data_IF_737623653277
#
_entry.id   IF_737623653277
#
_cell.length_a   1.000
_cell.length_b   1.000
_cell.length_c   1.000
_cell.angle_alpha   90.00
_cell.angle_beta   90.00
_cell.angle_gamma   90.00
#
_symmetry.space_group_name_H-M   'P 1'
#
loop_
_entity.id
_entity.type
_entity.pdbx_description
1 polymer ?
#
# COMPACT_ATOMS: atom_id res chain seq x y z
N UNK A 1 -1.15 -8.43 35.56
CA UNK A 1 -1.45 -7.19 34.14
C UNK A 1 -0.90 -7.95 33.34
N UNK A 2 -1.46 -7.55 31.97
CA UNK A 2 -1.29 -7.80 30.66
C UNK A 2 -0.71 -6.66 29.88
N UNK A 3 0.36 -6.65 29.69
CA UNK A 3 0.71 -5.58 28.60
C UNK A 3 0.36 -5.92 27.04
N UNK A 4 -0.06 -4.35 26.51
CA UNK A 4 -0.35 -4.64 25.20
C UNK A 4 0.15 -3.83 24.63
N UNK A 5 0.62 -4.00 23.01
CA UNK A 5 1.54 -3.50 22.06
C UNK A 5 1.27 -4.12 20.78
N UNK A 6 1.37 -3.75 19.86
CA UNK A 6 0.87 -3.40 18.04
C UNK A 6 2.45 -3.36 17.53
N UNK A 7 2.35 -4.22 16.43
CA UNK A 7 3.51 -4.11 15.18
C UNK A 7 3.24 -4.93 14.19
N UNK A 8 2.15 -4.20 13.16
CA UNK A 8 1.58 -4.15 12.29
C UNK A 8 3.41 -4.11 11.13
N UNK A 9 2.78 -5.22 10.12
CA UNK A 9 4.12 -5.55 9.58
C UNK A 9 4.19 -4.83 8.02
N UNK A 10 5.21 -4.35 6.80
CA UNK A 10 5.38 -3.66 5.83
C UNK A 10 5.64 -4.87 5.30
N UNK A 11 5.78 -5.70 4.18
CA UNK A 11 6.67 -6.40 3.17
C UNK A 11 5.05 -6.88 2.69
N UNK A 12 5.72 -7.84 1.65
CA UNK A 12 4.77 -9.07 0.81
C UNK A 12 5.22 -10.42 1.25
N UNK A 13 4.12 -11.02 0.96
CA UNK A 13 4.20 -12.72 1.10
C UNK A 13 6.04 -13.11 1.09
N UNK A 14 6.49 -12.86 -0.20
CA UNK A 14 8.33 -12.74 -0.75
C UNK A 14 9.29 -12.43 0.82
N UNK A 15 8.98 -10.95 1.03
CA UNK A 15 9.56 -10.80 2.08
C UNK A 15 9.45 -11.46 3.63
N UNK A 16 8.29 -12.21 3.47
CA UNK A 16 7.93 -12.97 4.82
C UNK A 16 8.40 -14.42 4.73
N UNK A 17 8.70 -14.65 3.63
CA UNK A 17 9.12 -16.13 3.67
C UNK A 17 10.92 -16.17 3.99
N UNK A 18 11.45 -14.96 3.74
CA UNK A 18 12.71 -14.54 3.72
C UNK A 18 12.99 -13.94 5.12
N UNK A 19 12.13 -14.01 5.92
CA UNK A 19 12.21 -13.31 7.44
C UNK A 19 12.71 -11.75 7.15
N UNK A 20 12.45 -10.58 6.20
CA UNK A 20 12.99 -9.41 5.75
C UNK A 20 11.84 -8.36 5.92
N UNK A 21 10.70 -8.92 7.20
CA UNK A 21 9.68 -7.70 7.04
C UNK A 21 9.53 -6.62 7.45
N UNK A 22 9.31 -5.60 7.04
CA UNK A 22 9.34 -4.02 8.37
C UNK A 22 8.52 -3.91 9.14
N UNK A 23 8.84 -3.90 10.57
CA UNK A 23 7.71 -3.71 11.97
C UNK A 23 7.46 -2.30 12.30
N UNK A 24 6.41 -1.78 12.45
CA UNK A 24 5.95 -0.60 12.51
C UNK A 24 5.65 -1.32 14.18
N UNK A 25 6.34 -0.90 15.54
CA UNK A 25 5.70 -1.35 16.76
C UNK A 25 5.47 -0.02 17.62
N UNK A 26 4.53 -0.38 18.45
CA UNK A 26 3.83 -0.08 19.20
C UNK A 26 3.66 -0.37 20.81
N UNK A 27 3.77 0.48 21.80
CA UNK A 27 3.51 -0.25 23.21
C UNK A 27 4.25 0.84 23.70
N UNK A 28 4.52 0.23 25.54
CA UNK A 28 5.23 0.69 26.20
C UNK A 28 6.47 0.40 26.37
N UNK A 29 7.30 1.10 26.66
CA UNK A 29 8.37 1.55 26.01
C UNK A 29 9.68 0.23 26.34
N UNK A 30 9.43 -0.06 28.07
CA UNK A 30 9.97 -1.28 28.45
C UNK A 30 9.50 -2.94 27.97
N UNK A 31 8.46 -2.64 27.70
CA UNK A 31 8.51 -3.27 26.47
C UNK A 31 9.03 -3.84 25.26
N UNK A 32 9.11 -2.62 24.50
CA UNK A 32 10.19 -3.17 23.44
C UNK A 32 11.38 -4.08 23.11
N UNK A 33 12.14 -4.01 24.12
CA UNK A 33 13.18 -4.94 24.09
C UNK A 33 12.54 -6.33 24.43
N UNK A 34 11.71 -6.78 25.10
CA UNK A 34 11.18 -8.49 25.14
C UNK A 34 10.04 -8.69 23.81
N UNK A 35 9.58 -7.48 23.02
CA UNK A 35 9.14 -7.94 21.76
C UNK A 35 10.04 -8.04 20.72
N UNK A 36 11.06 -7.14 20.54
CA UNK A 36 11.99 -7.30 20.15
C UNK A 36 12.74 -8.73 19.56
N UNK A 37 13.07 -9.38 20.57
CA UNK A 37 13.32 -10.77 20.75
C UNK A 37 12.98 -11.47 19.98
N UNK A 38 11.36 -11.40 19.63
CA UNK A 38 10.11 -12.20 18.97
C UNK A 38 10.29 -11.49 17.48
N UNK A 39 10.40 -10.60 17.28
CA UNK A 39 10.03 -9.85 15.99
C UNK A 39 11.21 -10.30 14.87
N UNK A 40 12.63 -9.97 15.79
CA UNK A 40 13.76 -10.32 14.59
C UNK A 40 13.69 -11.90 14.45
N UNK A 41 12.93 -12.57 14.41
CA UNK A 41 13.35 -13.64 14.14
C UNK A 41 12.11 -13.34 12.87
N UNK A 42 11.52 -12.48 12.18
CA UNK A 42 11.19 -12.43 11.20
C UNK A 42 11.21 -11.23 10.49
N UNK A 43 11.36 -10.00 11.26
CA UNK A 43 11.54 -8.66 10.48
C UNK A 43 13.36 -8.54 10.28
N UNK A 44 13.28 -7.73 9.35
CA UNK A 44 15.04 -6.89 9.27
C UNK A 44 15.03 -5.77 10.31
N UNK A 45 14.10 -5.18 9.61
CA UNK A 45 14.12 -3.89 10.27
C UNK A 45 12.58 -3.57 11.59
N UNK A 46 12.80 -2.76 12.30
CA UNK A 46 11.82 -2.40 13.71
C UNK A 46 11.81 -0.82 14.01
N UNK A 47 10.68 -0.66 13.93
CA UNK A 47 10.64 1.24 13.65
C UNK A 47 9.84 1.10 14.97
N UNK A 48 10.35 1.68 16.19
CA UNK A 48 9.53 1.89 17.50
C UNK A 48 9.14 3.56 17.33
N UNK A 49 7.41 3.27 17.18
CA UNK A 49 6.74 4.49 17.03
C UNK A 49 6.06 5.12 18.53
N UNK A 50 6.49 4.44 19.53
CA UNK A 50 6.04 4.58 20.87
C UNK A 50 4.70 4.32 21.35
N UNK A 51 3.72 4.77 21.51
CA UNK A 51 2.28 4.45 21.93
C UNK A 51 1.66 3.96 20.68
N UNK A 52 0.70 3.14 21.10
CA UNK A 52 -0.10 2.03 20.27
C UNK A 52 -0.51 2.86 19.13
N UNK A 53 -1.21 4.17 19.56
CA UNK A 53 -2.14 4.84 18.38
C UNK A 53 -1.27 5.35 17.30
N UNK A 54 -0.03 6.06 18.06
CA UNK A 54 0.91 5.88 16.56
C UNK A 54 1.44 5.33 15.76
N UNK A 55 1.77 3.69 16.31
CA UNK A 55 2.45 2.80 15.38
C UNK A 55 0.71 2.44 13.95
N UNK A 56 -0.07 2.59 14.98
CA UNK A 56 -1.16 2.33 14.07
C UNK A 56 -1.67 3.17 12.78
N UNK A 57 -1.77 4.26 13.46
CA UNK A 57 -1.47 5.88 12.70
C UNK A 57 -0.77 5.00 11.34
N UNK A 58 0.77 5.59 11.76
CA UNK A 58 2.32 4.89 10.82
C UNK A 58 1.77 4.22 9.36
N UNK A 59 0.79 2.93 10.42
CA UNK A 59 0.68 1.92 9.14
C UNK A 59 -0.04 2.47 8.27
N UNK A 60 -0.97 2.97 8.79
CA UNK A 60 -2.68 3.42 8.11
C UNK A 60 -2.03 5.00 7.11
N UNK A 61 -1.37 6.00 7.83
CA UNK A 61 -0.43 6.67 6.24
C UNK A 61 0.84 6.09 5.82
N UNK A 62 1.42 5.09 5.89
CA UNK A 62 2.27 4.32 4.77
C UNK A 62 1.26 3.13 4.11
N UNK A 63 0.15 2.90 4.83
CA UNK A 63 -0.78 2.58 3.33
C UNK A 63 -1.38 3.41 2.26
N UNK A 64 -1.77 4.51 2.93
CA UNK A 64 -2.30 5.81 2.51
C UNK A 64 -1.70 6.40 1.33
N UNK A 65 -0.15 6.37 1.40
CA UNK A 65 0.98 6.60 0.19
C UNK A 65 1.00 6.00 -0.54
N UNK A 66 1.01 4.37 -0.28
CA UNK A 66 1.07 3.54 -1.31
C UNK A 66 -0.05 3.27 -2.05
N UNK A 67 -1.41 3.43 -1.00
CA UNK A 67 -2.68 2.90 -2.04
C UNK A 67 -2.50 4.01 -3.08
N UNK A 68 -2.35 5.31 -2.69
CA UNK A 68 -2.94 6.79 -3.97
C UNK A 68 -2.11 6.80 -4.80
N UNK A 69 -0.96 5.97 -4.44
CA UNK A 69 0.71 6.01 -5.73
C UNK A 69 -0.12 5.00 -6.94
N UNK A 70 -0.19 3.98 -6.05
CA UNK A 70 -0.90 3.06 -6.72
C UNK A 70 -2.13 3.06 -7.99
N UNK A 71 -3.11 3.85 -7.39
CA UNK A 71 -4.23 4.00 -7.91
C UNK A 71 -4.17 5.06 -9.10
N UNK A 72 -2.98 6.01 -8.84
CA UNK A 72 -2.24 7.15 -9.71
C UNK A 72 -1.83 6.40 -10.99
N UNK A 73 -1.05 5.44 -10.44
CA UNK A 73 -0.36 4.35 -11.48
C UNK A 73 -1.42 3.68 -12.20
N UNK A 74 -2.42 2.93 -12.18
CA UNK A 74 -3.24 2.60 -12.66
C UNK A 74 -4.13 3.21 -13.78
N UNK A 75 -4.68 4.49 -13.50
CA UNK A 75 -5.31 5.76 -14.06
C UNK A 75 -3.62 6.30 -15.20
N UNK A 76 -3.05 5.70 -15.05
CA UNK A 76 -1.76 6.58 -15.40
C UNK A 76 -1.37 5.64 -16.98
N UNK A 77 -1.50 3.80 -16.30
CA UNK A 77 -1.77 3.66 -17.84
C UNK A 77 -2.80 3.25 -18.63
N UNK A 78 -3.93 3.69 -17.67
CA UNK A 78 -5.44 3.12 -18.48
C UNK A 78 -5.13 4.73 -19.52
N UNK A 79 -5.41 6.16 -18.87
CA UNK A 79 -5.01 6.85 -19.72
C UNK A 79 -4.10 6.94 -21.02
N UNK A 80 -2.73 6.54 -21.05
CA UNK A 80 -1.61 6.12 -21.66
C UNK A 80 -2.73 5.05 -22.77
N UNK A 81 -3.17 4.17 -22.78
CA UNK A 81 -3.62 3.25 -23.79
C UNK A 81 -5.11 4.04 -24.19
N UNK A 82 -5.59 5.00 -23.77
CA UNK A 82 -7.07 5.46 -24.38
C UNK A 82 -6.30 6.81 -25.19
N UNK A 83 -4.71 7.28 -24.81
CA UNK A 83 -4.20 8.56 -25.97
C UNK A 83 -3.50 7.53 -26.70
N UNK A 84 -3.23 6.04 -26.87
CA UNK A 84 -2.71 5.79 -27.61
C UNK A 84 -0.81 5.78 -27.54
N UNK A 85 -0.52 6.27 -26.12
CA UNK A 85 0.76 6.58 -25.62
C UNK A 85 1.61 5.23 -25.33
N UNK A 86 2.55 4.86 -25.67
CA UNK A 86 3.29 3.80 -25.95
C UNK A 86 3.95 3.66 -24.45
N UNK A 87 3.22 2.66 -23.70
CA UNK A 87 3.73 2.45 -22.03
C UNK A 87 5.38 2.13 -21.80
N UNK A 88 6.12 1.48 -22.67
CA UNK A 88 6.86 1.41 -22.14
C UNK A 88 8.25 2.76 -22.30
N UNK A 89 7.91 3.42 -23.53
CA UNK A 89 8.58 5.12 -23.45
C UNK A 89 7.83 5.80 -21.92
N UNK A 90 6.70 5.51 -22.14
CA UNK A 90 6.07 6.18 -20.80
C UNK A 90 6.64 5.91 -20.00
N UNK A 91 6.86 4.67 -19.43
CA UNK A 91 7.25 4.56 -18.31
C UNK A 91 9.24 4.68 -18.15
N UNK A 92 9.64 4.71 -19.15
CA UNK A 92 11.22 4.87 -19.01
C UNK A 92 11.00 6.31 -18.73
N UNK A 93 10.28 7.71 -19.23
CA UNK A 93 10.21 8.81 -18.58
C UNK A 93 10.12 9.14 -17.09
N UNK A 94 8.67 8.23 -17.23
CA UNK A 94 8.68 8.80 -15.44
C UNK A 94 9.37 7.94 -14.54
N UNK A 95 10.62 6.84 -14.57
CA UNK A 95 11.57 6.60 -14.44
C UNK A 95 12.36 7.73 -13.95
N UNK A 96 12.89 8.54 -14.91
CA UNK A 96 13.74 9.63 -14.84
C UNK A 96 12.78 10.54 -14.06
N UNK A 97 11.55 10.76 -13.21
CA UNK A 97 11.47 12.06 -13.00
C UNK A 97 10.99 11.30 -11.28
N UNK A 98 10.54 12.60 -10.90
CA UNK A 98 9.76 12.43 -9.11
C UNK A 98 8.39 11.40 -9.46
N UNK A 99 7.85 10.88 -10.29
CA UNK A 99 6.86 9.97 -10.47
C UNK A 99 7.27 8.51 -10.19
N UNK A 100 8.80 8.52 -10.40
CA UNK A 100 9.40 7.34 -9.81
C UNK A 100 9.00 6.69 -8.75
N UNK A 101 7.87 5.38 -8.37
CA UNK A 101 8.03 4.81 -7.29
C UNK A 101 7.91 3.11 -7.04
N UNK A 102 8.24 2.96 -5.95
CA UNK A 102 8.45 1.14 -5.77
C UNK A 102 6.82 0.45 -6.68
N UNK A 103 5.65 1.26 -6.33
CA UNK A 103 4.45 0.72 -7.15
C UNK A 103 4.31 1.27 -8.90
N UNK A 104 4.98 2.13 -9.24
CA UNK A 104 5.28 2.18 -10.42
C UNK A 104 6.01 1.13 -11.68
N UNK A 105 7.18 0.83 -10.60
CA UNK A 105 8.40 -0.31 -10.92
C UNK A 105 7.66 -1.55 -11.53
N UNK A 106 7.32 -2.03 -9.82
CA UNK A 106 6.05 -3.70 -9.56
C UNK A 106 5.49 -3.27 -11.01
N UNK A 107 4.78 -2.58 -11.07
CA UNK A 107 3.39 -2.43 -11.80
C UNK A 107 3.85 -2.62 -13.44
N UNK A 108 4.69 -1.74 -13.91
CA UNK A 108 4.88 -1.52 -14.89
C UNK A 108 5.81 -2.61 -15.53
N UNK A 109 6.91 -2.83 -15.33
CA UNK A 109 7.61 -4.38 -15.48
C UNK A 109 6.93 -4.90 -16.10
N UNK A 110 5.58 -5.57 -15.08
CA UNK A 110 5.06 -7.12 -15.46
C UNK A 110 3.92 -6.68 -16.81
N UNK A 111 3.12 -5.34 -16.92
CA UNK A 111 1.77 -4.64 -17.17
C UNK A 111 2.70 -4.66 -18.48
N UNK A 112 3.68 -4.27 -19.13
CA UNK A 112 4.37 -3.78 -20.09
C UNK A 112 4.40 -5.18 -20.89
N UNK A 113 5.18 -6.41 -20.26
CA UNK A 113 4.96 -7.77 -21.11
C UNK A 113 3.52 -8.55 -21.30
N UNK A 114 2.19 -8.11 -20.75
CA UNK A 114 0.98 -8.16 -20.66
C UNK A 114 0.84 -9.55 -19.55
N UNK A 115 1.79 -9.21 -18.17
CA UNK A 115 1.15 -9.53 -17.20
C UNK A 115 0.52 -8.14 -15.70
N UNK A 116 -0.65 -8.61 -15.52
CA UNK A 116 -1.12 -7.40 -14.79
C UNK A 116 -1.00 -7.46 -12.89
N UNK A 117 -0.38 -8.52 -13.00
CA UNK A 117 -0.04 -8.91 -11.64
C UNK A 117 0.94 -8.50 -10.36
N UNK A 118 1.27 -7.60 -11.56
CA UNK A 118 2.48 -6.64 -10.67
C UNK A 118 2.52 -6.45 -9.05
N UNK A 119 1.39 -6.32 -8.54
CA UNK A 119 0.88 -5.77 -7.25
C UNK A 119 -0.14 -6.77 -6.95
N UNK A 120 0.35 -7.85 -5.93
CA UNK A 120 -0.33 -8.70 -4.62
C UNK A 120 -0.92 -8.17 -3.86
N UNK A 121 -2.29 -7.14 -4.05
CA UNK A 121 -3.42 -6.80 -3.29
C UNK A 121 -3.94 -6.75 -3.49
N UNK A 122 -5.53 -7.23 -3.06
CA UNK A 122 -6.94 -7.27 -3.86
C UNK A 122 -7.16 -5.91 -3.65
N UNK A 123 -8.43 -5.84 -4.51
CA UNK A 123 -9.42 -4.57 -4.58
C UNK A 123 -10.10 -4.29 -3.27
N UNK A 124 -10.81 -5.89 -2.70
CA UNK A 124 -11.28 -5.60 -1.40
C UNK A 124 -10.92 -5.40 -0.50
N UNK A 125 -9.40 -6.09 -0.18
CA UNK A 125 -8.42 -5.37 0.85
C UNK A 125 -8.22 -4.38 0.70
N UNK A 126 -8.15 -3.72 -0.46
CA UNK A 126 -7.41 -2.00 -0.47
C UNK A 126 -8.48 -1.37 -0.12
N UNK A 127 -10.10 -1.81 -0.32
CA UNK A 127 -11.19 -1.13 0.05
C UNK A 127 -11.28 -0.83 1.41
N UNK A 128 -11.10 -2.19 2.00
CA UNK A 128 -10.93 -2.20 3.43
C UNK A 128 -10.01 -1.14 4.29
N UNK A 129 -8.58 -1.22 3.62
CA UNK A 129 -7.63 -0.52 4.09
C UNK A 129 -7.87 1.15 3.93
N UNK A 130 -8.48 1.24 2.66
CA UNK A 130 -8.70 2.87 2.11
C UNK A 130 -10.14 3.46 3.64
N UNK A 131 -11.00 2.31 3.78
CA UNK A 131 -11.96 2.52 4.57
C UNK A 131 -10.84 3.28 6.26
N UNK A 132 -10.46 2.28 6.84
CA UNK A 132 -9.28 2.64 7.93
C UNK A 132 -8.34 3.76 7.42
N UNK A 133 -8.25 4.33 7.19
CA UNK A 133 -7.88 5.49 6.42
C UNK A 133 -8.04 6.66 6.19
N UNK A 134 -9.38 6.80 5.75
CA UNK A 134 -10.83 7.57 5.63
C UNK A 134 -11.00 8.30 6.77
N UNK A 135 -11.38 7.22 7.94
CA UNK A 135 -11.34 7.26 9.46
C UNK A 135 -10.66 8.05 10.18
N UNK A 136 -9.21 7.68 10.22
CA UNK A 136 -8.51 8.34 10.56
C UNK A 136 -8.03 9.33 10.18
N UNK A 137 -8.48 9.87 8.83
CA UNK A 137 -7.75 11.11 8.61
C UNK A 137 -9.34 12.32 8.50
N UNK A 138 -10.16 11.89 9.15
CA UNK A 138 -11.45 12.76 9.09
C UNK A 138 -11.36 13.95 9.63
N UNK A 139 -10.99 14.29 10.44
CA UNK A 139 -10.67 15.43 11.05
C UNK A 139 -9.52 16.56 10.04
N UNK A 140 -9.11 16.08 9.33
CA UNK A 140 -7.67 16.35 8.25
C UNK A 140 -8.41 16.65 6.80
N UNK A 141 -9.18 17.44 6.66
CA UNK A 141 -9.69 17.76 5.22
C UNK A 141 -9.41 17.42 4.13
N UNK A 142 -8.18 18.23 3.78
CA UNK A 142 -7.32 17.78 2.36
C UNK A 142 -6.85 16.39 2.53
N UNK A 143 -6.28 15.95 3.53
CA UNK A 143 -6.05 14.37 3.07
C UNK A 143 -7.35 13.33 3.27
N UNK A 144 -8.46 13.63 4.06
CA UNK A 144 -9.29 13.06 3.79
C UNK A 144 -10.32 12.69 2.22
N UNK A 145 -9.97 14.11 1.64
CA UNK A 145 -10.46 14.16 0.11
C UNK A 145 -9.92 12.55 -0.76
N UNK A 146 -8.48 13.31 -0.57
CA UNK A 146 -7.55 12.51 -1.07
C UNK A 146 -7.94 10.56 -1.16
N UNK A 147 -7.95 10.44 0.29
CA UNK A 147 -8.48 9.10 0.37
C UNK A 147 -9.88 8.76 0.06
N UNK A 148 -10.88 9.62 0.09
CA UNK A 148 -12.30 9.39 -0.12
C UNK A 148 -12.32 9.48 -1.84
N UNK A 149 -11.74 10.14 -2.47
CA UNK A 149 -11.44 9.60 -4.06
C UNK A 149 -10.83 8.20 -4.69
N UNK A 150 -9.79 8.01 -3.83
CA UNK A 150 -9.17 6.72 -3.84
C UNK A 150 -10.43 5.43 -3.06
N UNK A 151 -11.29 5.96 -2.38
CA UNK A 151 -11.72 4.72 -1.50
C UNK A 151 -12.94 4.36 -2.58
N UNK A 152 -13.74 5.61 -3.18
CA UNK A 152 -14.57 5.74 -4.30
C UNK A 152 -14.33 4.69 -5.53
N UNK A 153 -13.11 5.06 -6.17
CA UNK A 153 -12.62 4.16 -7.01
C UNK A 153 -12.50 2.37 -6.80
N UNK A 154 -12.40 2.39 -5.85
CA UNK A 154 -12.45 0.67 -4.93
C UNK A 154 -14.11 0.58 -4.78
N UNK A 155 -14.73 1.13 -4.42
CA UNK A 155 -15.93 0.75 -4.14
C UNK A 155 -16.61 0.53 -5.66
N UNK A 156 -16.83 1.51 -6.11
CA UNK A 156 -17.17 1.41 -7.67
C UNK A 156 -16.40 -0.16 -8.46
N UNK A 157 -15.42 -0.35 -8.24
CA UNK A 157 -14.96 -1.18 -8.76
C UNK A 157 -15.15 -3.36 -7.97
N UNK A 158 -15.86 -3.07 -6.55
CA UNK A 158 -16.09 -4.27 -5.93
C UNK A 158 -17.55 -4.12 -6.26
N UNK A 159 -18.44 -3.25 -6.66
CA UNK A 159 -19.58 -2.76 -7.22
C UNK A 159 -20.00 -3.90 -8.43
N UNK A 160 -18.61 -3.24 -9.41
CA UNK A 160 -18.44 -4.34 -10.54
C UNK A 160 -18.16 -5.40 -10.75
N UNK A 161 -18.01 -6.12 -9.37
CA UNK A 161 -17.42 -7.75 -8.89
C UNK A 161 -15.77 -7.61 -8.92
N UNK A 162 -15.29 -6.75 -9.07
CA UNK A 162 -13.91 -7.14 -9.36
C UNK A 162 -13.19 -7.13 -8.06
N UNK A 163 -13.71 -7.65 -7.01
CA UNK A 163 -13.09 -7.45 -5.17
C UNK A 163 -11.70 -8.09 -5.33
N UNK A 164 -12.20 -9.69 -5.97
CA UNK A 164 -10.83 -10.77 -5.39
C UNK A 164 -9.75 -10.25 -7.01
N UNK A 165 -9.99 -9.44 -7.60
CA UNK A 165 -8.95 -9.16 -8.30
C UNK A 165 -7.78 -8.13 -7.87
N UNK A 166 -6.50 -8.24 -8.09
CA UNK A 166 -5.56 -7.62 -7.70
C UNK A 166 -5.25 -6.03 -8.07
N UNK A 167 -5.27 -4.77 -7.48
CA UNK A 167 -5.05 -3.92 -8.01
C UNK A 167 -4.66 -3.37 -9.18
N UNK A 168 -3.44 -3.74 -9.72
CA UNK A 168 -2.78 -4.13 -11.12
C UNK A 168 -3.96 -4.38 -11.72
N UNK A 169 -4.57 -5.36 -11.86
CA UNK A 169 -5.73 -5.91 -12.93
C UNK A 169 -6.14 -5.02 -12.95
N UNK A 170 -6.85 -3.95 -12.70
CA UNK A 170 -7.92 -3.05 -12.77
C UNK A 170 -7.16 -2.07 -14.06
N UNK A 171 -5.83 -2.33 -14.34
CA UNK A 171 -5.43 -1.71 -15.37
C UNK A 171 -5.67 -1.97 -17.03
N UNK A 172 -7.03 -3.07 -16.65
CA UNK A 172 -7.62 -3.55 -18.03
C UNK A 172 -9.13 -3.91 -17.67
N UNK A 173 -9.72 -2.97 -16.50
CA UNK A 173 -10.78 -3.04 -16.48
C UNK A 173 -11.27 -1.74 -16.42
#
# INVERSE_FOLDING_TARGET
>A
NVSYVVSPVMGSKNESLKGILGSIWGGDQDKFNESKIYLDTFCKNIFNFGGVEKASAAKLLSNFLSLLTTTTVIEYFKSAEKLDVDWKKLFEVAKLGSGNSGALNRIAEKAISGDYKGYTFSVSNTLKDLTYINELLKDLPQAEKFSSIAKKFYEESVEKGNGDFLISELIQK
#
